data_IF_029884687740
#
_entry.id   IF_029884687740
#
_cell.length_a   1.000
_cell.length_b   1.000
_cell.length_c   1.000
_cell.angle_alpha   90.00
_cell.angle_beta   90.00
_cell.angle_gamma   90.00
#
_symmetry.space_group_name_H-M   'P 1'
#
loop_
_entity.id
_entity.type
_entity.pdbx_description
1 polymer ?
#
# COMPACT_ATOMS: atom_id res chain seq x y z
N UNK A 1 2.59 24.34 27.58
CA UNK A 1 2.18 24.87 26.15
C UNK A 1 3.28 25.88 25.07
N UNK A 2 4.11 26.64 25.53
CA UNK A 2 5.20 27.58 25.07
C UNK A 2 6.06 26.45 24.50
N UNK A 3 6.62 25.56 25.19
CA UNK A 3 7.49 24.41 24.21
C UNK A 3 6.40 23.66 22.80
N UNK A 4 5.89 23.06 22.89
CA UNK A 4 5.07 22.32 21.90
C UNK A 4 4.38 23.16 20.64
N UNK A 5 4.01 24.61 20.82
CA UNK A 5 4.05 25.38 19.56
C UNK A 5 5.57 25.99 19.15
N UNK A 6 6.58 25.85 20.05
CA UNK A 6 8.26 25.78 19.33
C UNK A 6 8.57 24.97 18.71
N UNK A 7 7.99 23.62 19.01
CA UNK A 7 8.34 22.51 18.20
C UNK A 7 7.25 22.66 16.79
N UNK A 8 6.19 22.87 17.03
CA UNK A 8 5.31 22.91 15.78
C UNK A 8 6.08 23.58 14.71
N UNK A 9 6.10 25.02 15.23
CA UNK A 9 6.68 25.84 14.02
C UNK A 9 8.04 25.71 13.83
N UNK A 10 9.14 24.69 14.30
CA UNK A 10 9.87 24.30 13.86
C UNK A 10 9.86 23.36 12.60
N UNK A 11 9.14 22.61 12.75
CA UNK A 11 9.04 21.16 12.36
C UNK A 11 8.56 21.95 10.88
N UNK A 12 7.44 23.04 10.67
CA UNK A 12 6.87 23.47 9.57
C UNK A 12 8.37 24.35 8.87
N UNK A 13 8.81 25.20 9.38
CA UNK A 13 9.80 25.96 8.69
C UNK A 13 10.66 24.57 8.01
N UNK A 14 11.25 23.61 9.06
CA UNK A 14 12.38 22.37 8.40
C UNK A 14 11.67 22.06 6.90
N UNK A 15 10.56 21.78 7.18
CA UNK A 15 9.66 21.45 5.80
C UNK A 15 9.43 22.46 4.53
N UNK A 16 9.49 24.13 4.75
CA UNK A 16 9.95 25.04 3.90
C UNK A 16 11.25 24.86 3.40
N UNK A 17 12.61 24.70 4.41
CA UNK A 17 13.43 24.29 3.81
C UNK A 17 13.63 23.27 3.20
N UNK A 18 13.20 22.09 3.06
CA UNK A 18 13.57 21.04 2.83
C UNK A 18 13.28 21.45 0.96
N UNK A 19 11.93 21.63 1.05
CA UNK A 19 11.35 22.14 -0.32
C UNK A 19 12.38 23.34 -1.08
N UNK A 20 12.50 23.92 -0.43
CA UNK A 20 13.65 25.13 -1.19
C UNK A 20 14.97 23.84 -1.59
N UNK A 21 15.26 22.91 -0.71
CA UNK A 21 16.13 22.13 -1.45
C UNK A 21 16.19 21.20 -2.82
N UNK A 22 14.59 20.93 -2.46
CA UNK A 22 14.33 19.89 -2.94
C UNK A 22 13.49 20.47 -4.45
N UNK A 23 13.55 22.14 -4.51
CA UNK A 23 13.25 22.91 -5.59
C UNK A 23 14.41 23.16 -6.57
N UNK A 24 15.66 23.20 -5.98
CA UNK A 24 17.13 23.29 -6.34
C UNK A 24 17.47 21.45 -6.87
N UNK A 25 17.38 20.63 -6.34
CA UNK A 25 17.87 19.27 -6.48
C UNK A 25 16.00 18.12 -5.71
N UNK A 26 16.03 18.29 -7.18
CA UNK A 26 14.58 17.49 -7.09
C UNK A 26 14.91 15.59 -7.12
N UNK A 27 16.07 15.48 -7.12
CA UNK A 27 16.33 14.14 -7.18
C UNK A 27 17.39 13.95 -5.42
N UNK A 28 17.27 14.73 -4.73
CA UNK A 28 18.15 14.73 -3.49
C UNK A 28 17.55 13.83 -2.65
N UNK A 29 18.08 12.21 -2.54
CA UNK A 29 17.39 11.17 -1.59
C UNK A 29 17.48 11.86 -0.16
N UNK A 30 18.49 12.21 0.41
CA UNK A 30 18.61 12.77 1.40
C UNK A 30 17.93 14.07 1.96
N UNK A 31 17.40 14.87 0.97
CA UNK A 31 16.24 16.01 0.94
C UNK A 31 15.17 15.21 1.43
N UNK A 32 14.60 14.66 0.55
CA UNK A 32 13.72 13.41 0.48
C UNK A 32 12.87 12.52 1.23
N UNK A 33 14.33 12.17 1.73
CA UNK A 33 13.64 11.33 3.50
C UNK A 33 13.76 12.20 4.66
N UNK A 34 14.82 13.37 4.51
CA UNK A 34 14.62 14.06 5.74
C UNK A 34 12.96 14.30 5.99
N UNK A 35 12.56 15.04 4.44
CA UNK A 35 11.40 15.55 4.14
C UNK A 35 10.29 14.31 4.58
N UNK A 36 10.19 12.79 4.54
CA UNK A 36 9.58 11.89 5.06
C UNK A 36 9.42 11.73 5.98
N UNK A 37 10.61 12.04 7.28
CA UNK A 37 10.89 11.70 8.79
C UNK A 37 10.21 13.26 9.37
N UNK A 38 10.27 14.29 8.70
CA UNK A 38 9.65 15.69 9.10
C UNK A 38 8.10 15.18 8.90
N UNK A 39 7.76 15.29 8.01
CA UNK A 39 5.99 14.49 8.11
C UNK A 39 5.58 13.67 8.83
N UNK A 40 6.53 12.40 9.60
CA UNK A 40 6.28 11.51 10.09
C UNK A 40 6.06 11.95 11.32
N UNK A 41 6.91 13.06 11.75
CA UNK A 41 6.86 13.74 13.56
C UNK A 41 5.60 14.31 13.42
N UNK A 42 5.11 15.07 12.28
CA UNK A 42 3.75 15.77 12.25
C UNK A 42 2.89 15.01 12.44
N UNK A 43 2.56 13.74 12.68
CA UNK A 43 1.84 13.00 12.00
C UNK A 43 0.83 12.84 10.62
N UNK A 44 2.15 13.04 9.50
CA UNK A 44 1.52 13.10 8.18
C UNK A 44 2.08 11.88 7.71
N UNK A 45 1.44 10.44 7.98
CA UNK A 45 1.99 9.41 8.20
C UNK A 45 2.25 9.04 6.81
N UNK A 46 0.80 9.61 5.86
CA UNK A 46 0.76 8.76 4.45
C UNK A 46 1.68 9.76 3.87
N UNK A 47 1.62 11.06 3.90
CA UNK A 47 2.47 11.97 3.17
C UNK A 47 4.17 11.48 3.34
N UNK A 48 4.28 10.83 4.41
CA UNK A 48 5.68 10.81 5.18
C UNK A 48 6.00 9.43 3.98
N UNK A 49 5.04 8.01 3.88
CA UNK A 49 5.04 7.31 2.86
C UNK A 49 5.62 7.34 1.46
N UNK A 50 4.52 8.02 1.48
CA UNK A 50 4.64 8.49 -0.02
C UNK A 50 6.37 9.14 -0.55
N UNK A 51 6.44 10.47 0.09
CA UNK A 51 7.77 10.81 -0.09
C UNK A 51 9.63 9.59 0.52
N UNK A 52 9.39 9.59 1.05
CA UNK A 52 10.16 7.87 1.69
C UNK A 52 10.04 6.89 0.68
N UNK A 53 8.75 6.78 -0.23
CA UNK A 53 8.70 5.78 -1.23
C UNK A 53 10.18 6.41 -2.72
N UNK A 54 9.60 7.58 -2.64
CA UNK A 54 10.44 8.94 -4.02
C UNK A 54 11.59 8.38 -3.38
N UNK A 55 12.08 8.40 -2.01
CA UNK A 55 13.49 8.28 -1.91
C UNK A 55 14.30 6.83 -2.02
N UNK A 56 13.44 5.53 -2.04
CA UNK A 56 13.57 4.36 -2.29
C UNK A 56 13.86 3.98 -4.20
N UNK A 57 12.99 4.60 -4.38
CA UNK A 57 12.74 4.71 -6.39
C UNK A 57 14.52 5.39 -6.59
N UNK A 58 14.84 5.99 -5.96
CA UNK A 58 16.28 6.44 -6.02
C UNK A 58 17.52 5.94 -5.81
N UNK A 59 17.28 5.59 -4.22
CA UNK A 59 18.12 4.40 -3.90
C UNK A 59 17.09 2.99 -2.97
N UNK A 60 17.19 2.41 -3.79
CA UNK A 60 16.23 0.98 -3.18
C UNK A 60 16.57 0.16 -2.01
N UNK A 61 18.59 0.48 -1.91
CA UNK A 61 19.34 0.08 -1.01
C UNK A 61 19.76 0.78 0.30
N UNK A 62 18.74 1.44 0.23
CA UNK A 62 18.83 2.55 1.61
C UNK A 62 18.20 2.07 2.44
N UNK A 63 18.98 0.99 3.68
CA UNK A 63 18.39 0.54 4.70
C UNK A 63 17.62 1.69 5.97
N UNK A 64 18.29 2.86 5.94
CA UNK A 64 17.62 4.03 6.96
C UNK A 64 16.27 4.44 6.13
N UNK A 65 16.21 4.48 4.99
CA UNK A 65 14.94 4.77 4.20
C UNK A 65 13.95 3.84 4.34
N UNK A 66 14.22 2.53 4.42
CA UNK A 66 13.52 1.02 4.50
C UNK A 66 12.66 0.75 6.10
N UNK A 67 13.75 1.55 6.81
CA UNK A 67 13.19 1.49 7.84
C UNK A 67 12.33 2.60 8.78
N UNK A 68 13.04 3.50 8.16
CA UNK A 68 11.81 4.93 8.45
C UNK A 68 10.47 4.14 8.00
N UNK A 69 10.04 3.93 6.66
CA UNK A 69 9.07 3.50 5.91
C UNK A 69 8.45 2.37 6.71
N UNK A 70 9.08 1.77 7.21
CA UNK A 70 8.49 0.13 8.04
C UNK A 70 7.79 0.52 9.57
N UNK A 71 8.60 1.41 10.04
CA UNK A 71 8.22 2.34 11.04
C UNK A 71 6.50 3.36 10.82
N UNK A 72 6.41 4.10 10.06
CA UNK A 72 5.64 4.95 9.16
C UNK A 72 4.42 3.93 8.73
N UNK A 73 4.59 2.86 8.27
CA UNK A 73 3.56 2.10 7.92
C UNK A 73 2.91 1.34 8.99
N UNK A 74 3.62 0.91 10.31
CA UNK A 74 3.35 0.62 11.30
C UNK A 74 2.53 1.35 12.14
N UNK A 75 2.53 2.73 11.63
CA UNK A 75 1.71 3.97 12.31
C UNK A 75 0.71 4.34 11.82
N UNK A 76 0.66 3.95 10.67
CA UNK A 76 -0.63 3.92 9.59
C UNK A 76 -1.66 2.77 9.83
N UNK A 77 -1.28 1.45 9.74
CA UNK A 77 -1.89 0.27 10.29
C UNK A 77 -2.82 0.64 11.73
N UNK A 78 -1.92 1.34 13.15
CA UNK A 78 -1.82 1.42 14.14
C UNK A 78 -3.28 2.35 14.03
N UNK A 79 -3.33 3.91 13.36
CA UNK A 79 -4.40 4.55 13.16
C UNK A 79 -5.44 3.69 12.85
N UNK A 80 -5.07 3.52 11.68
CA UNK A 80 -6.51 2.70 11.17
C UNK A 80 -7.62 1.52 12.37
N UNK A 81 -6.11 0.53 12.77
CA UNK A 81 -7.26 -0.17 14.08
C UNK A 81 -7.77 0.25 14.79
N UNK A 82 -7.15 1.47 15.57
CA UNK A 82 -7.48 2.52 16.52
C UNK A 82 -9.13 2.93 16.29
N UNK A 83 -9.22 3.75 14.68
CA UNK A 83 -10.15 4.20 14.25
C UNK A 83 -11.35 2.97 14.32
N UNK A 84 -11.07 2.50 13.95
CA UNK A 84 -12.08 0.67 13.63
C UNK A 84 -12.62 0.41 14.93
N UNK A 85 -11.61 -0.03 15.82
CA UNK A 85 -12.21 0.12 17.35
C UNK A 85 -12.55 0.99 17.63
N UNK A 86 -12.21 2.40 17.84
CA UNK A 86 -12.96 3.30 17.95
C UNK A 86 -14.96 3.25 17.56
N UNK A 87 -14.74 3.19 16.06
CA UNK A 87 -16.16 3.05 15.55
C UNK A 87 -16.84 1.84 15.63
N UNK A 88 -16.23 0.79 16.09
CA UNK A 88 -17.13 -0.18 16.67
C UNK A 88 -17.89 0.00 18.16
N UNK A 89 -17.06 0.22 18.90
CA UNK A 89 -17.21 0.95 20.20
C UNK A 89 -18.63 1.61 20.22
N UNK A 90 -18.27 3.09 19.35
CA UNK A 90 -19.36 4.38 19.12
C UNK A 90 -20.84 3.41 18.94
N UNK A 91 -21.13 2.51 17.89
CA UNK A 91 -21.89 1.83 17.25
C UNK A 91 -22.72 0.69 17.88
N UNK A 92 -22.25 0.48 19.02
CA UNK A 92 -22.49 -0.74 19.65
C UNK A 92 -22.60 -1.99 19.10
N UNK A 93 -22.98 -2.60 20.29
CA UNK A 93 -22.85 -4.71 19.68
C UNK A 93 -24.25 -4.39 18.83
N UNK A 94 -24.09 -4.14 17.41
CA UNK A 94 -24.61 -5.14 16.64
C UNK A 94 -23.93 -5.79 15.64
N UNK A 95 -23.95 -6.82 16.50
CA UNK A 95 -23.10 -8.30 16.14
C UNK A 95 -24.07 -8.82 14.64
N UNK A 96 -24.51 -8.27 13.69
CA UNK A 96 -25.00 -8.63 12.36
C UNK A 96 -23.30 -8.72 11.36
N UNK A 97 -23.11 -10.10 11.79
CA UNK A 97 -22.74 -10.88 10.81
C UNK A 97 -21.78 -10.14 9.66
N UNK A 98 -21.10 -9.33 9.57
CA UNK A 98 -20.36 -8.80 8.33
C UNK A 98 -18.90 -9.29 8.11
N UNK A 99 -18.44 -10.21 7.73
CA UNK A 99 -16.41 -11.14 7.07
C UNK A 99 -16.18 -9.46 6.90
N UNK A 100 -15.54 -9.03 7.54
CA UNK A 100 -13.89 -8.49 7.28
C UNK A 100 -13.13 -9.02 7.14
N UNK A 101 -12.49 -8.72 5.84
CA UNK A 101 -11.86 -9.93 4.76
C UNK A 101 -10.23 -10.49 6.33
N UNK A 102 -10.01 -11.77 6.16
CA UNK A 102 -8.92 -12.24 7.29
C UNK A 102 -7.70 -12.20 6.06
N UNK A 103 -7.28 -11.23 6.25
CA UNK A 103 -5.46 -11.12 5.55
C UNK A 103 -5.50 -12.75 5.90
N UNK A 104 -5.33 -13.60 5.82
CA UNK A 104 -5.09 -15.25 4.99
C UNK A 104 -4.52 -15.67 4.11
N UNK A 105 -3.59 -16.10 4.02
CA UNK A 105 -2.59 -16.34 3.15
C UNK A 105 -2.95 -18.23 2.86
N UNK A 106 -3.96 -18.51 1.87
CA UNK A 106 -4.20 -19.51 1.05
C UNK A 106 -5.45 -20.25 1.44
N UNK A 107 -6.70 -19.69 0.98
CA UNK A 107 -7.19 -19.95 0.32
C UNK A 107 -8.35 -19.38 -0.89
N UNK A 108 -7.61 -18.85 -1.53
CA UNK A 108 -7.95 -17.95 -2.63
C UNK A 108 -7.73 -18.99 -4.16
N UNK A 109 -6.63 -19.58 -4.16
CA UNK A 109 -6.09 -20.22 -5.40
C UNK A 109 -6.95 -21.44 -5.19
N UNK A 110 -7.36 -22.32 -4.72
CA UNK A 110 -7.93 -23.65 -5.13
C UNK A 110 -9.27 -23.56 -5.56
N UNK A 111 -10.22 -22.41 -5.11
CA UNK A 111 -11.37 -21.93 -5.94
C UNK A 111 -11.18 -21.44 -7.28
N UNK A 112 -10.38 -20.41 -7.25
CA UNK A 112 -10.09 -19.91 -8.65
C UNK A 112 -9.96 -20.87 -10.03
N UNK A 113 -9.01 -21.92 -9.02
CA UNK A 113 -8.31 -23.27 -9.90
C UNK A 113 -9.42 -24.24 -10.05
N UNK A 114 -10.48 -24.49 -9.39
CA UNK A 114 -11.50 -25.38 -9.48
C UNK A 114 -12.43 -24.71 -10.40
N UNK A 115 -12.49 -23.41 -10.23
CA UNK A 115 -13.82 -22.74 -11.34
C UNK A 115 -12.77 -23.05 -13.08
N UNK A 116 -11.43 -22.44 -12.94
CA UNK A 116 -11.13 -22.52 -14.24
C UNK A 116 -11.06 -23.85 -14.82
N UNK A 117 -10.99 -25.11 -14.23
CA UNK A 117 -10.94 -26.44 -14.68
C UNK A 117 -12.24 -27.10 -15.16
N UNK A 118 -13.37 -26.74 -14.19
CA UNK A 118 -14.90 -26.76 -14.85
C UNK A 118 -14.77 -25.93 -16.01
N UNK A 119 -14.84 -24.40 -16.02
CA UNK A 119 -14.94 -24.10 -17.55
C UNK A 119 -13.90 -24.49 -18.41
N UNK A 120 -12.93 -24.86 -18.54
CA UNK A 120 -12.67 -25.74 -19.39
C UNK A 120 -13.15 -26.90 -20.15
N UNK A 121 -13.43 -27.83 -18.70
CA UNK A 121 -13.98 -29.35 -19.22
C UNK A 121 -15.39 -29.22 -19.97
N UNK A 122 -15.68 -27.81 -19.65
CA UNK A 122 -17.49 -27.26 -20.68
C UNK A 122 -16.82 -27.40 -21.93
N UNK A 123 -16.39 -26.33 -22.00
CA UNK A 123 -15.58 -25.58 -22.97
C UNK A 123 -15.04 -26.99 -23.87
N UNK A 124 -14.19 -27.94 -23.54
CA UNK A 124 -14.32 -28.65 -24.29
C UNK A 124 -15.20 -30.20 -24.49
N UNK A 125 -15.60 -30.30 -23.60
CA UNK A 125 -17.13 -30.91 -23.79
C UNK A 125 -17.79 -30.78 -25.20
N UNK A 126 -18.35 -29.23 -24.93
CA UNK A 126 -18.98 -28.59 -26.41
C UNK A 126 -17.89 -28.26 -27.48
N UNK A 127 -16.83 -28.08 -27.48
CA UNK A 127 -15.58 -28.52 -28.30
C UNK A 127 -16.12 -29.80 -28.96
N UNK A 128 -15.88 -30.86 -28.45
CA UNK A 128 -15.91 -32.05 -28.93
C UNK A 128 -17.64 -33.02 -29.46
N UNK A 129 -18.53 -32.06 -29.07
CA UNK A 129 -20.05 -32.45 -29.25
C UNK A 129 -20.22 -31.89 -30.64
N UNK A 130 -19.38 -30.30 -31.13
CA UNK A 130 -19.83 -29.58 -31.86
C UNK A 130 -18.58 -29.56 -33.12
N UNK A 131 -17.73 -31.02 -33.39
CA UNK A 131 -16.92 -31.36 -34.14
C UNK A 131 -16.49 -30.16 -34.71
N UNK A 132 -16.01 -28.59 -33.87
CA UNK A 132 -15.19 -27.46 -34.49
C UNK A 132 -14.05 -27.44 -33.87
N UNK A 133 -13.00 -27.86 -34.59
CA UNK A 133 -11.54 -27.37 -34.44
C UNK A 133 -11.05 -26.12 -34.73
N UNK A 134 -11.00 -25.35 -33.75
CA UNK A 134 -10.05 -24.03 -34.68
C UNK A 134 -8.66 -24.22 -34.53
N UNK A 135 -8.31 -25.15 -34.55
CA UNK A 135 -6.52 -25.24 -34.47
C UNK A 135 -6.12 -25.82 -35.53
N UNK A 136 -6.50 -25.07 -36.78
CA UNK A 136 -5.86 -24.78 -38.42
C UNK A 136 -5.07 -23.71 -38.90
N UNK A 137 -4.24 -23.03 -38.29
CA UNK A 137 -3.54 -21.82 -38.70
C UNK A 137 -2.40 -21.71 -38.09
N UNK A 138 -1.61 -22.63 -37.07
CA UNK A 138 -0.02 -22.49 -36.69
C UNK A 138 0.91 -23.68 -36.80
N UNK A 139 0.47 -23.54 -38.44
CA UNK A 139 1.89 -24.10 -39.19
C UNK A 139 2.45 -24.16 -40.24
N UNK A 140 2.17 -22.81 -41.04
CA UNK A 140 3.18 -22.63 -42.36
C UNK A 140 3.10 -21.40 -42.79
N UNK A 141 4.41 -20.34 -41.75
CA UNK A 141 5.54 -19.89 -42.78
C UNK A 141 5.91 -19.41 -41.82
#
# INVERSE_FOLDING_TARGET
>A
MAAVHMSMNSLDLALSTLDSVLAVEPRNEKAIMRKGKVLALKGQNVAAARELEKALQINPNNKTVQNILSNVKAALVKERVQERELYKKMLGHKDDNEKSPKDEKNTSTTFIISGLVAGLAVICGYCYLNNNFPFSKFSTL
#
